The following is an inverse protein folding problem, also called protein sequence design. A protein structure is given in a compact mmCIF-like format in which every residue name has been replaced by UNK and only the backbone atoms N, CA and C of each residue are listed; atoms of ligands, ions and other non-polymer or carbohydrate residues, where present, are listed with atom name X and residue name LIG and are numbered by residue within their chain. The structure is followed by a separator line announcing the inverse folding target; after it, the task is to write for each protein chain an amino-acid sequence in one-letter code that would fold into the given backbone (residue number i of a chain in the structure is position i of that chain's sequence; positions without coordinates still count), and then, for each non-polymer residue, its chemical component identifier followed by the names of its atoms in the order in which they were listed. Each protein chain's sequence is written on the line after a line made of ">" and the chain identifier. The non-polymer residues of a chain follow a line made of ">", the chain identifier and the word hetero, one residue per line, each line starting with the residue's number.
data_IF_428273054652
#
_entry.id   IF_428273054652
#
_cell.length_a   1.000
_cell.length_b   1.000
_cell.length_c   1.000
_cell.angle_alpha   90.00
_cell.angle_beta   90.00
_cell.angle_gamma   90.00
#
_symmetry.space_group_name_H-M   'P 1'
#
loop_
_entity.id
_entity.type
_entity.pdbx_description
1 polymer ?
#
# COMPACT_ATOMS: atom_id res chain seq x y z
N UNK A 1 -8.47 31.58 60.03
CA UNK A 1 -9.27 30.97 59.53
C UNK A 1 -8.28 30.62 58.00
N UNK A 2 -8.79 32.33 57.37
CA UNK A 2 -7.83 32.17 55.74
C UNK A 2 -6.47 31.87 55.22
N UNK A 3 -5.34 31.86 56.82
CA UNK A 3 -3.99 31.82 56.39
C UNK A 3 -3.92 30.17 56.79
N UNK A 4 -4.97 29.77 56.98
CA UNK A 4 -4.96 28.13 57.29
C UNK A 4 -5.03 27.43 55.97
N UNK A 5 -6.40 28.19 55.11
CA UNK A 5 -6.90 27.34 54.30
C UNK A 5 -6.28 27.43 53.07
N UNK A 6 -5.42 28.58 52.91
CA UNK A 6 -4.15 29.29 52.51
C UNK A 6 -3.48 28.29 51.72
N UNK A 7 -3.22 27.76 53.29
CA UNK A 7 -1.40 26.76 53.88
C UNK A 7 -1.39 25.09 53.81
N UNK A 8 -3.53 24.89 53.32
CA UNK A 8 -3.80 23.65 53.09
C UNK A 8 -3.92 23.53 51.55
N UNK A 9 -4.50 24.39 50.93
CA UNK A 9 -4.51 24.57 49.60
C UNK A 9 -3.29 24.19 48.54
N UNK A 10 -2.25 25.09 49.31
CA UNK A 10 -1.02 24.98 48.81
C UNK A 10 0.05 23.92 49.14
N UNK A 11 -0.25 23.34 49.73
CA UNK A 11 0.04 21.39 50.41
C UNK A 11 -0.49 20.97 49.72
N UNK A 12 -1.89 21.04 49.22
CA UNK A 12 -2.96 19.87 48.04
C UNK A 12 -2.20 20.24 46.96
N UNK A 13 -2.01 21.44 46.34
CA UNK A 13 -1.12 21.61 45.02
C UNK A 13 0.19 20.85 44.94
N UNK A 14 1.00 20.83 46.01
CA UNK A 14 2.43 20.22 45.60
C UNK A 14 2.25 18.99 46.07
N UNK A 15 0.81 18.22 46.25
CA UNK A 15 0.48 16.71 46.60
C UNK A 15 0.24 15.58 45.56
N UNK A 16 -0.75 17.03 44.64
CA UNK A 16 -1.34 16.36 43.72
C UNK A 16 -0.48 16.44 42.55
N UNK A 17 -0.06 15.04 41.68
CA UNK A 17 0.88 15.69 40.34
C UNK A 17 -0.02 15.80 38.95
N UNK A 18 0.12 16.84 38.74
CA UNK A 18 -0.52 17.67 37.28
C UNK A 18 -0.14 16.76 36.33
N UNK A 19 -0.35 16.89 35.28
CA UNK A 19 -0.05 16.22 33.54
C UNK A 19 1.50 16.90 33.40
N UNK A 20 2.21 15.97 33.23
CA UNK A 20 3.42 16.37 32.63
C UNK A 20 4.01 16.25 30.82
N UNK A 21 4.86 16.18 30.65
CA UNK A 21 5.54 15.56 29.24
C UNK A 21 6.62 14.93 29.72
N UNK A 22 6.52 13.70 29.48
CA UNK A 22 7.74 13.14 29.58
C UNK A 22 9.05 12.12 28.28
N UNK A 23 9.95 11.45 27.96
CA UNK A 23 10.12 11.04 27.14
C UNK A 23 10.70 9.84 27.18
N UNK A 24 9.63 8.91 26.37
CA UNK A 24 9.92 7.42 26.28
C UNK A 24 11.15 6.58 25.58
N UNK A 25 11.26 5.73 26.66
CA UNK A 25 12.73 4.92 26.51
C UNK A 25 12.10 3.55 25.95
N UNK A 26 11.12 2.97 26.37
CA UNK A 26 10.63 1.66 26.17
C UNK A 26 8.96 1.79 26.08
N UNK A 27 8.91 0.73 25.22
CA UNK A 27 7.40 0.59 24.78
C UNK A 27 6.79 -1.23 24.87
N UNK A 28 6.17 -1.96 25.40
CA UNK A 28 6.33 -3.19 25.44
C UNK A 28 4.48 -3.34 24.96
N UNK A 29 4.31 -3.70 24.17
CA UNK A 29 3.29 -4.22 23.07
C UNK A 29 2.59 -5.60 22.79
N UNK A 30 3.11 -6.80 23.81
CA UNK A 30 2.42 -7.54 23.43
C UNK A 30 1.11 -7.86 24.58
N UNK A 31 0.48 -7.31 25.18
CA UNK A 31 -0.51 -7.10 26.59
C UNK A 31 -1.83 -6.89 25.32
N UNK A 32 -2.56 -6.87 26.00
CA UNK A 32 -4.41 -5.91 26.00
C UNK A 32 -4.28 -4.45 26.06
N UNK A 33 -2.58 -4.15 26.62
CA UNK A 33 -2.71 -2.62 26.71
C UNK A 33 -1.19 -2.36 26.90
N UNK A 34 -0.75 -1.41 25.99
CA UNK A 34 0.38 -1.35 25.93
C UNK A 34 0.98 -0.26 26.93
N UNK A 35 2.54 -1.14 27.43
CA UNK A 35 2.58 -0.44 28.81
C UNK A 35 4.45 0.28 28.50
N UNK A 36 4.25 1.44 28.94
CA UNK A 36 5.37 2.71 28.55
C UNK A 36 6.45 2.95 29.93
N UNK A 37 7.84 2.97 29.73
CA UNK A 37 8.79 3.53 30.27
C UNK A 37 9.11 4.66 29.74
N UNK A 38 8.96 5.85 30.57
CA UNK A 38 9.38 7.42 29.71
C UNK A 38 10.46 7.56 31.54
N UNK A 39 11.62 8.69 30.81
CA UNK A 39 11.85 9.69 31.78
C UNK A 39 10.71 10.80 31.90
N UNK A 40 10.42 11.09 33.32
CA UNK A 40 9.62 12.33 33.76
C UNK A 40 10.06 13.59 33.61
N UNK A 41 9.86 14.34 35.18
CA UNK A 41 10.51 15.61 35.47
C UNK A 41 11.45 15.38 36.53
N UNK A 42 12.41 15.73 37.06
CA UNK A 42 14.03 16.05 37.53
C UNK A 42 14.34 14.27 37.99
N UNK A 43 14.52 13.86 35.92
CA UNK A 43 15.55 12.68 36.28
C UNK A 43 14.52 11.42 37.00
N UNK A 44 13.37 11.69 37.48
CA UNK A 44 12.79 10.37 37.55
C UNK A 44 12.11 9.11 36.49
N UNK A 45 12.19 7.91 36.37
CA UNK A 45 11.93 7.02 35.50
C UNK A 45 10.42 6.30 36.05
N UNK A 46 9.64 5.84 35.15
CA UNK A 46 8.45 5.86 35.50
C UNK A 46 8.04 4.75 34.39
N UNK A 47 7.43 3.63 35.01
CA UNK A 47 7.13 2.32 34.16
C UNK A 47 5.98 1.83 34.40
N UNK A 48 5.68 1.33 33.63
CA UNK A 48 3.94 0.33 33.29
C UNK A 48 3.12 1.71 33.18
N UNK A 49 3.38 2.80 32.53
CA UNK A 49 2.27 3.51 32.26
C UNK A 49 1.64 3.04 30.97
N UNK A 50 0.33 2.99 31.44
CA UNK A 50 -0.86 2.33 30.43
C UNK A 50 -0.70 3.80 28.84
N UNK A 51 -0.99 3.31 27.85
CA UNK A 51 -0.75 4.04 26.51
C UNK A 51 -1.91 3.28 26.03
N UNK A 52 -2.84 4.48 26.13
CA UNK A 52 -4.73 3.98 25.56
C UNK A 52 -4.41 4.75 24.53
N UNK A 53 -4.94 4.31 23.17
CA UNK A 53 -5.31 4.76 21.78
C UNK A 53 -7.13 4.67 21.55
N UNK A 54 -6.92 5.66 20.45
CA UNK A 54 -8.16 5.87 19.90
C UNK A 54 -8.43 4.26 18.85
N UNK A 55 -9.51 3.84 19.43
CA UNK A 55 -10.24 2.27 18.71
C UNK A 55 -10.39 2.77 17.33
N UNK A 56 -9.67 2.12 16.61
CA UNK A 56 -9.21 1.63 15.37
C UNK A 56 -7.57 2.12 14.73
N UNK A 57 -7.14 2.82 15.77
CA UNK A 57 -5.67 3.16 15.54
C UNK A 57 -4.84 2.31 16.39
N UNK A 58 -3.71 2.26 15.80
CA UNK A 58 -2.55 1.67 16.77
C UNK A 58 -1.32 1.67 16.73
N UNK A 59 -0.30 2.49 17.41
CA UNK A 59 1.15 2.67 17.22
C UNK A 59 1.80 2.12 18.33
N UNK A 60 3.16 1.93 17.81
CA UNK A 60 3.90 1.86 18.57
C UNK A 60 5.59 3.07 18.84
N UNK A 61 5.23 3.85 19.19
CA UNK A 61 6.11 4.99 19.01
C UNK A 61 7.59 4.76 19.47
N UNK A 62 8.59 4.79 18.78
CA UNK A 62 9.53 4.38 19.32
C UNK A 62 10.46 5.29 20.17
N UNK A 63 11.09 4.46 20.91
CA UNK A 63 11.90 5.53 21.95
C UNK A 63 12.80 7.07 21.56
N UNK A 64 12.67 7.58 22.60
CA UNK A 64 12.85 9.20 22.19
C UNK A 64 11.91 10.15 21.97
N UNK A 65 10.34 8.90 21.63
CA UNK A 65 9.21 10.01 21.25
C UNK A 65 8.62 10.12 22.58
N UNK A 66 8.30 11.82 22.79
CA UNK A 66 7.50 12.52 23.48
C UNK A 66 6.19 11.89 23.87
N UNK A 67 5.77 12.18 25.27
CA UNK A 67 4.63 12.12 25.52
C UNK A 67 3.59 12.57 26.30
N UNK A 68 2.52 12.80 26.41
CA UNK A 68 1.76 13.89 27.70
C UNK A 68 1.56 12.38 28.68
N UNK A 69 1.84 13.01 29.78
CA UNK A 69 1.12 11.90 30.90
C UNK A 69 -0.13 12.82 31.52
N UNK A 70 -0.86 11.65 31.97
CA UNK A 70 -2.15 12.34 32.62
C UNK A 70 -2.08 11.46 33.97
N UNK A 71 -1.62 12.21 35.33
CA UNK A 71 -1.61 11.01 36.69
C UNK A 71 -3.34 10.86 36.93
N UNK A 72 -4.18 9.41 37.10
CA UNK A 72 -5.03 9.35 37.37
C UNK A 72 -4.69 9.53 39.32
N UNK A 73 -5.94 10.07 39.81
CA UNK A 73 -5.96 10.41 41.27
C UNK A 73 -4.81 11.59 41.52
N UNK A 74 -3.93 11.75 40.54
CA UNK A 74 -3.10 12.83 41.25
C UNK A 74 -1.37 11.43 41.65
N UNK A 75 -1.41 10.82 40.92
CA UNK A 75 -0.73 9.47 41.50
C UNK A 75 0.34 9.33 40.24
N UNK A 76 1.54 9.30 39.95
CA UNK A 76 2.67 8.75 39.20
C UNK A 76 2.56 7.81 38.25
N UNK A 77 1.93 6.54 39.40
CA UNK A 77 2.21 5.07 39.25
C UNK A 77 0.97 4.79 38.43
N UNK A 78 -0.14 5.57 38.36
CA UNK A 78 -1.45 5.66 37.72
C UNK A 78 -1.61 6.37 36.39
N UNK A 79 -0.73 6.56 35.75
CA UNK A 79 -0.60 7.62 34.91
C UNK A 79 -0.76 6.96 33.73
N UNK A 80 -1.61 7.44 32.58
CA UNK A 80 -2.18 7.61 31.45
C UNK A 80 -1.23 8.06 29.98
N UNK A 81 -0.88 7.85 29.55
CA UNK A 81 -0.18 8.44 27.91
C UNK A 81 -1.32 8.67 27.39
N UNK A 82 -1.75 9.80 27.01
CA UNK A 82 -3.16 10.85 26.10
C UNK A 82 -2.60 10.89 24.52
N UNK A 83 -1.14 11.22 24.47
CA UNK A 83 -0.62 11.92 22.98
C UNK A 83 0.85 11.30 23.02
N UNK A 84 1.44 10.57 22.24
CA UNK A 84 2.50 10.88 21.68
C UNK A 84 3.11 11.58 20.65
N UNK A 85 4.24 11.91 20.50
CA UNK A 85 5.04 12.57 18.90
C UNK A 85 6.29 12.31 19.01
N UNK A 86 7.06 12.41 17.77
CA UNK A 86 8.00 12.31 17.96
C UNK A 86 8.91 13.13 16.70
N UNK A 87 9.55 14.20 17.51
CA UNK A 87 9.31 15.69 16.49
C UNK A 87 10.59 15.66 15.31
N UNK A 88 11.59 14.31 15.46
CA UNK A 88 12.16 14.21 14.12
C UNK A 88 11.34 13.59 12.62
N UNK A 89 10.55 12.97 12.81
CA UNK A 89 9.60 11.67 12.39
C UNK A 89 8.64 12.70 11.71
N UNK A 90 7.94 13.21 12.29
CA UNK A 90 6.14 14.19 11.80
C UNK A 90 6.49 14.46 10.69
N UNK A 91 5.37 14.34 10.22
CA UNK A 91 4.97 14.99 8.74
C UNK A 91 4.89 16.77 9.40
N UNK A 92 6.25 17.14 8.18
CA UNK A 92 6.14 18.80 8.33
C UNK A 92 5.24 19.48 6.84
N UNK A 93 4.86 19.97 7.06
CA UNK A 93 4.49 21.46 5.93
C UNK A 93 3.48 20.84 5.48
N UNK A 94 2.50 20.24 6.28
CA UNK A 94 1.12 20.23 5.70
C UNK A 94 0.41 21.49 5.94
N UNK A 95 -0.45 21.87 4.75
CA UNK A 95 -1.24 22.59 4.61
C UNK A 95 -2.04 22.52 5.68
N UNK A 96 -3.41 24.06 5.77
CA UNK A 96 -4.19 23.75 6.65
C UNK A 96 -5.54 22.89 6.30
N UNK A 97 -5.78 21.71 7.03
CA UNK A 97 -6.46 20.95 6.47
C UNK A 97 -6.67 19.81 6.31
N UNK A 98 -4.91 19.01 5.76
CA UNK A 98 -4.40 17.75 5.75
C UNK A 98 -4.32 17.03 6.78
N UNK A 99 -4.48 15.76 6.51
CA UNK A 99 -4.11 14.58 7.66
C UNK A 99 -3.26 13.59 6.89
N UNK A 100 -2.47 12.65 7.65
CA UNK A 100 -1.51 11.83 7.61
C UNK A 100 -1.05 10.86 8.70
N UNK A 101 -1.31 9.40 8.18
CA UNK A 101 -0.58 8.76 8.76
C UNK A 101 0.99 8.53 8.54
N UNK A 102 1.67 7.94 9.60
CA UNK A 102 3.32 7.52 8.82
C UNK A 102 4.14 6.75 9.97
N UNK A 103 5.15 6.51 9.17
CA UNK A 103 5.97 5.73 10.43
C UNK A 103 7.31 6.67 10.41
N UNK A 104 8.24 5.92 10.98
CA UNK A 104 9.53 6.49 11.46
C UNK A 104 10.75 6.23 10.07
N UNK A 105 10.51 5.34 8.97
CA UNK A 105 11.40 4.95 8.22
C UNK A 105 10.60 6.07 6.86
N UNK A 106 9.28 6.74 6.81
CA UNK A 106 9.30 7.82 6.31
C UNK A 106 7.69 7.49 5.28
N UNK A 107 7.44 5.73 5.05
CA UNK A 107 6.41 5.63 4.85
C UNK A 107 5.16 6.38 5.12
N UNK A 108 4.45 6.48 4.36
CA UNK A 108 3.46 7.67 4.48
C UNK A 108 1.30 7.40 3.83
N UNK A 109 0.64 7.67 4.43
CA UNK A 109 -0.24 7.99 3.63
C UNK A 109 -0.90 9.40 4.09
N UNK A 110 -1.28 10.27 3.15
CA UNK A 110 -1.48 11.83 3.33
C UNK A 110 -2.84 11.95 2.73
N UNK A 111 -3.72 12.41 3.25
CA UNK A 111 -5.51 13.16 2.54
C UNK A 111 -4.81 14.48 2.17
N UNK A 112 -4.45 15.14 1.47
CA UNK A 112 -4.80 16.32 1.09
C UNK A 112 -5.62 17.62 0.56
N UNK A 113 -5.37 18.40 0.51
CA UNK A 113 -6.32 19.51 -0.28
C UNK A 113 -6.63 19.00 -1.57
N UNK A 114 -8.09 18.87 -2.09
CA UNK A 114 -8.79 18.91 -3.49
C UNK A 114 -8.97 17.56 -3.57
N UNK A 115 -9.31 16.54 -2.21
CA UNK A 115 -9.60 15.69 -2.16
C UNK A 115 -8.71 14.25 -2.84
N UNK A 116 -7.45 14.60 -2.94
CA UNK A 116 -6.36 13.60 -3.04
C UNK A 116 -5.85 12.70 -2.02
N UNK A 117 -5.89 11.79 -2.65
CA UNK A 117 -5.02 11.02 -1.29
C UNK A 117 -3.71 10.41 -1.76
N UNK A 118 -2.50 10.65 -0.79
CA UNK A 118 -1.10 10.13 -1.63
C UNK A 118 -0.81 9.22 -0.66
N UNK A 119 -0.10 7.80 -1.01
CA UNK A 119 0.34 6.91 -0.58
C UNK A 119 2.22 6.38 -1.51
N UNK A 120 3.03 7.06 -0.34
CA UNK A 120 4.27 7.33 -0.35
C UNK A 120 5.16 6.10 0.38
N UNK A 121 5.81 5.06 -0.29
CA UNK A 121 6.35 3.81 0.45
C UNK A 121 7.18 3.23 -0.81
N UNK A 122 8.16 2.50 -0.13
CA UNK A 122 9.20 1.69 -1.46
C UNK A 122 7.85 0.18 -1.80
N UNK A 123 7.17 -0.25 -0.80
CA UNK A 123 6.61 -1.43 -1.18
C UNK A 123 5.27 -1.33 -0.71
N UNK A 124 3.99 -1.13 -1.38
CA UNK A 124 2.62 -1.44 -1.21
C UNK A 124 1.71 -2.19 -1.27
N UNK A 125 1.18 -3.05 -0.29
CA UNK A 125 1.05 -4.12 -0.62
C UNK A 125 -0.42 -4.40 -0.91
N UNK A 126 -1.17 -5.37 -1.57
CA UNK A 126 -2.98 -4.77 -1.41
C UNK A 126 -2.93 -6.55 -0.92
N UNK A 127 -3.50 -7.26 0.40
CA UNK A 127 -3.74 -8.20 0.21
C UNK A 127 -5.33 -8.33 0.58
N UNK A 128 -6.32 -8.56 -0.80
CA UNK A 128 -7.50 -8.71 -0.58
C UNK A 128 -7.97 -9.96 -1.25
N UNK A 129 -9.31 -10.06 -1.08
CA UNK A 129 -10.40 -11.03 -1.60
C UNK A 129 -11.01 -11.00 -3.19
N UNK A 130 -11.22 -9.44 -3.02
CA UNK A 130 -11.75 -8.56 -3.80
C UNK A 130 -11.22 -7.77 -3.93
N UNK A 131 -10.49 -6.87 -5.36
CA UNK A 131 -10.06 -5.39 -5.63
C UNK A 131 -11.00 -4.96 -6.30
N UNK A 132 -11.43 -3.67 -6.34
CA UNK A 132 -12.15 -3.04 -7.20
C UNK A 132 -12.03 -1.58 -7.83
N UNK A 133 -11.59 -1.18 -8.71
CA UNK A 133 -10.99 0.28 -8.76
C UNK A 133 -12.13 0.57 -10.31
N UNK A 134 -12.86 1.79 -9.81
CA UNK A 134 -13.85 2.99 -10.56
C UNK A 134 -12.71 4.29 -11.17
N UNK A 135 -12.59 4.33 -12.33
CA UNK A 135 -11.90 6.09 -12.48
C UNK A 135 -12.47 5.93 -13.70
N UNK A 136 -13.43 7.27 -14.23
CA UNK A 136 -14.11 7.72 -15.23
C UNK A 136 -13.58 8.42 -16.03
N UNK A 137 -11.54 8.56 -15.97
CA UNK A 137 -11.12 9.27 -16.95
C UNK A 137 -10.16 8.51 -17.36
N UNK A 138 -8.79 7.96 -16.35
CA UNK A 138 -7.87 6.98 -16.22
C UNK A 138 -7.46 5.79 -15.52
N UNK A 139 -6.68 4.88 -15.48
CA UNK A 139 -6.03 4.44 -14.69
C UNK A 139 -4.77 3.89 -15.56
N UNK A 140 -3.53 4.65 -14.90
CA UNK A 140 -2.43 4.92 -15.57
C UNK A 140 -1.63 4.34 -14.29
N UNK A 141 -0.94 2.74 -15.07
CA UNK A 141 0.60 2.46 -14.39
C UNK A 141 1.98 2.81 -15.34
N UNK A 142 2.97 3.49 -14.28
CA UNK A 142 3.97 3.93 -14.65
C UNK A 142 4.78 2.56 -14.25
N UNK A 143 5.18 1.08 -14.89
CA UNK A 143 5.52 0.51 -14.22
C UNK A 143 6.87 -0.45 -15.08
N UNK A 144 7.91 -0.99 -15.13
CA UNK A 144 8.59 -1.78 -15.96
C UNK A 144 7.64 -2.72 -16.36
N UNK A 145 7.11 -3.18 -15.30
CA UNK A 145 5.93 -4.84 -15.67
C UNK A 145 4.57 -4.42 -14.55
N UNK A 146 3.94 -4.68 -15.49
CA UNK A 146 2.60 -5.26 -14.91
C UNK A 146 2.03 -7.05 -15.54
N UNK A 147 1.75 -7.75 -14.64
CA UNK A 147 1.62 -8.88 -14.64
C UNK A 147 0.19 -9.57 -13.90
N UNK A 148 -0.69 -10.60 -14.36
CA UNK A 148 -2.16 -10.97 -14.19
C UNK A 148 -1.54 -12.70 -13.97
N UNK A 149 -1.44 -13.13 -12.74
CA UNK A 149 -1.50 -14.33 -13.02
C UNK A 149 -1.77 -15.67 -13.51
N UNK A 150 -3.32 -15.47 -14.06
CA UNK A 150 -4.03 -16.14 -14.59
C UNK A 150 -4.87 -15.09 -16.29
N UNK A 151 -5.45 -14.87 -15.79
CA UNK A 151 -6.54 -14.12 -17.29
C UNK A 151 -6.50 -12.40 -16.89
N UNK A 152 -5.79 -12.16 -18.01
CA UNK A 152 -6.43 -10.25 -18.43
C UNK A 152 -7.43 -10.31 -19.25
N UNK A 153 -8.52 -9.52 -18.98
CA UNK A 153 -9.77 -9.52 -19.74
C UNK A 153 -9.71 -7.90 -20.25
N UNK A 154 -9.66 -7.60 -21.45
CA UNK A 154 -9.71 -6.20 -22.20
C UNK A 154 -10.80 -6.23 -22.76
N UNK A 155 -12.13 -5.42 -22.34
CA UNK A 155 -13.72 -5.42 -23.13
C UNK A 155 -13.28 -4.62 -24.54
N UNK A 156 -12.33 -3.46 -24.40
CA UNK A 156 -11.99 -2.53 -25.56
C UNK A 156 -10.78 -3.68 -26.30
N UNK A 157 -10.30 -2.53 -27.26
CA UNK A 157 -8.81 -2.62 -27.75
C UNK A 157 -7.54 -3.16 -26.50
N UNK A 158 -6.46 -3.59 -27.15
CA UNK A 158 -4.95 -3.92 -26.43
C UNK A 158 -4.31 -3.20 -27.19
N UNK A 159 -3.21 -2.43 -27.16
CA UNK A 159 -2.37 -2.15 -27.72
C UNK A 159 -1.03 -2.33 -27.16
N UNK A 160 0.05 -3.18 -28.14
CA UNK A 160 1.05 -3.44 -27.88
C UNK A 160 2.27 -2.52 -28.90
N UNK A 161 2.23 -1.68 -28.54
CA UNK A 161 3.69 -0.63 -29.15
C UNK A 161 4.80 -1.46 -29.31
N UNK A 162 4.99 -2.13 -28.03
CA UNK A 162 6.76 -2.90 -28.07
C UNK A 162 6.67 -4.15 -28.77
N UNK A 163 5.34 -4.19 -29.20
CA UNK A 163 4.97 -5.87 -29.82
C UNK A 163 3.99 -6.41 -28.93
N UNK A 164 4.09 -7.95 -28.70
CA UNK A 164 3.25 -9.05 -28.19
C UNK A 164 3.90 -10.22 -28.33
N UNK A 165 3.97 -10.54 -27.10
CA UNK A 165 4.57 -12.28 -27.28
C UNK A 165 3.38 -12.90 -26.21
N UNK A 166 3.03 -13.58 -27.41
CA UNK A 166 2.13 -15.28 -26.84
C UNK A 166 2.44 -16.23 -27.09
N UNK A 167 2.85 -16.57 -26.16
CA UNK A 167 3.28 -17.85 -25.56
C UNK A 167 2.50 -19.20 -24.57
N UNK A 168 2.19 -20.07 -25.17
CA UNK A 168 1.43 -21.14 -24.23
C UNK A 168 0.43 -21.65 -25.11
N UNK A 169 -0.47 -22.79 -24.36
CA UNK A 169 -1.92 -22.98 -24.56
C UNK A 169 -2.00 -23.69 -25.66
N UNK A 170 -3.25 -23.24 -26.27
CA UNK A 170 -4.39 -23.87 -27.55
C UNK A 170 -3.80 -22.85 -28.19
N UNK A 171 -2.70 -21.84 -28.46
CA UNK A 171 -2.72 -20.68 -28.82
C UNK A 171 -3.09 -19.60 -29.14
N UNK A 172 -3.48 -18.64 -30.06
CA UNK A 172 -4.63 -17.59 -30.16
C UNK A 172 -5.59 -17.85 -31.09
N UNK A 173 -6.82 -17.33 -30.72
CA UNK A 173 -7.87 -17.27 -31.91
C UNK A 173 -8.85 -15.94 -31.75
N UNK A 174 -9.12 -15.83 -32.96
CA UNK A 174 -9.34 -14.75 -33.46
C UNK A 174 -11.03 -14.42 -34.44
N UNK A 175 -12.04 -13.81 -34.13
CA UNK A 175 -13.03 -13.56 -34.89
C UNK A 175 -13.44 -12.44 -35.19
N UNK A 176 -13.02 -12.73 -36.50
CA UNK A 176 -12.61 -10.77 -37.31
C UNK A 176 -11.35 -11.34 -37.74
N UNK A 177 -11.14 -9.96 -38.50
CA UNK A 177 -9.94 -10.28 -39.56
C UNK A 177 -8.56 -10.06 -38.71
N UNK A 178 -7.81 -10.21 -39.35
CA UNK A 178 -6.24 -10.51 -38.97
C UNK A 178 -5.43 -9.47 -40.20
N UNK A 179 -5.27 -8.34 -39.93
CA UNK A 179 -4.39 -7.54 -41.21
C UNK A 179 -2.81 -7.37 -40.83
N UNK A 180 -1.96 -7.71 -41.29
CA UNK A 180 -0.70 -7.83 -41.33
C UNK A 180 0.04 -6.50 -42.49
N UNK A 181 0.33 -5.34 -42.08
CA UNK A 181 0.21 -4.28 -43.00
C UNK A 181 2.29 -4.96 -43.63
N UNK A 182 2.63 -5.21 -42.83
CA UNK A 182 4.42 -5.35 -42.89
C UNK A 182 5.00 -6.33 -42.13
N UNK A 183 6.25 -7.01 -42.23
CA UNK A 183 7.23 -7.66 -41.50
C UNK A 183 6.89 -9.25 -42.42
N UNK A 184 7.11 -11.07 -41.72
CA UNK A 184 6.95 -11.90 -42.18
C UNK A 184 5.87 -12.57 -41.20
N UNK A 185 5.32 -13.92 -41.52
CA UNK A 185 4.28 -14.77 -40.72
C UNK A 185 5.48 -16.31 -41.02
N UNK A 186 5.67 -16.62 -39.69
CA UNK A 186 6.65 -17.99 -39.78
C UNK A 186 6.04 -18.75 -38.74
N UNK A 187 5.55 -20.05 -39.24
CA UNK A 187 5.06 -21.33 -38.57
C UNK A 187 5.91 -22.62 -39.06
N UNK A 188 6.04 -23.37 -37.99
CA UNK A 188 6.72 -24.68 -38.37
C UNK A 188 5.27 -25.83 -38.71
N UNK A 189 4.42 -25.62 -38.27
CA UNK A 189 2.71 -25.88 -38.82
C UNK A 189 2.44 -25.74 -39.85
N UNK A 190 1.47 -26.14 -40.28
CA UNK A 190 0.49 -26.02 -41.50
C UNK A 190 -0.29 -25.23 -41.28
N UNK A 191 -0.45 -24.47 -42.51
CA UNK A 191 -1.46 -23.01 -42.14
C UNK A 191 -3.11 -23.90 -43.34
N UNK A 192 -3.76 -23.82 -42.62
CA UNK A 192 -5.08 -24.55 -43.27
C UNK A 192 -6.37 -23.17 -43.52
N UNK A 193 -6.72 -22.80 -44.55
CA UNK A 193 -7.59 -22.33 -44.87
C UNK A 193 -9.27 -22.84 -45.44
N UNK A 194 -10.00 -22.90 -44.74
CA UNK A 194 -11.04 -23.76 -44.84
C UNK A 194 -10.97 -25.19 -45.29
N UNK A 195 -10.15 -25.79 -44.47
CA UNK A 195 -9.73 -27.26 -44.62
C UNK A 195 -9.22 -27.63 -45.30
N UNK A 196 -8.60 -26.52 -46.01
CA UNK A 196 -7.34 -26.94 -46.97
C UNK A 196 -6.31 -26.53 -46.77
N UNK A 197 -5.34 -27.34 -46.92
CA UNK A 197 -3.56 -27.04 -46.30
C UNK A 197 -2.85 -26.70 -47.17
N UNK A 198 -2.01 -25.65 -46.82
CA UNK A 198 -1.08 -24.81 -47.64
C UNK A 198 -0.14 -25.70 -47.86
N UNK A 199 0.51 -26.66 -46.78
CA UNK A 199 1.87 -27.50 -47.19
C UNK A 199 1.16 -28.83 -47.96
N UNK A 200 0.07 -29.49 -48.11
CA UNK A 200 0.04 -30.58 -48.75
C UNK A 200 -0.96 -29.94 -50.10
N UNK A 201 -2.28 -29.29 -50.35
CA UNK A 201 -2.89 -29.27 -51.19
C UNK A 201 -2.19 -29.18 -52.33
N UNK A 202 -3.04 -30.47 -53.87
CA UNK A 202 -2.90 -30.77 -55.01
C UNK A 202 -3.15 -28.94 -56.07
N UNK A 203 -3.13 -29.54 -56.67
CA UNK A 203 -3.57 -28.29 -58.12
C UNK A 203 -4.44 -29.68 -59.20
N UNK A 204 -5.51 -29.43 -59.67
CA UNK A 204 -5.26 -30.11 -60.82
C UNK A 204 -4.52 -29.16 -62.19
N UNK A 205 -4.00 -30.05 -63.38
CA UNK A 205 -3.28 -29.53 -64.12
C UNK A 205 -4.31 -29.92 -65.58
N UNK A 206 -3.96 -29.41 -66.70
CA UNK A 206 -4.62 -28.83 -67.47
C UNK A 206 -4.73 -30.14 -68.87
N UNK A 207 -3.95 -30.67 -68.30
CA UNK A 207 -4.38 -32.28 -68.83
C UNK A 207 -4.96 -33.06 -68.49
N UNK A 208 -5.69 -33.04 -66.68
CA UNK A 208 -6.66 -33.95 -66.41
C UNK A 208 -6.00 -34.40 -65.09
N UNK A 209 -4.51 -34.25 -65.11
CA UNK A 209 -3.65 -34.89 -63.75
C UNK A 209 -3.65 -33.76 -62.51
N UNK A 210 -3.22 -34.74 -61.32
CA UNK A 210 -3.04 -33.60 -60.56
C UNK A 210 -1.53 -33.58 -59.69
N UNK A 211 -0.82 -32.46 -59.22
CA UNK A 211 0.19 -32.10 -59.30
C UNK A 211 0.78 -32.90 -57.92
N UNK A 212 2.11 -32.93 -57.37
CA UNK A 212 1.99 -32.85 -56.30
C UNK A 212 2.42 -32.34 -55.40
N UNK A 213 2.24 -32.44 -53.97
CA UNK A 213 2.31 -31.14 -53.11
C UNK A 213 3.52 -29.93 -53.55
N UNK A 214 3.32 -29.18 -52.45
CA UNK A 214 4.80 -28.05 -52.83
C UNK A 214 6.06 -28.89 -52.31
N UNK A 215 7.23 -28.34 -53.26
CA UNK A 215 7.83 -29.07 -52.58
C UNK A 215 8.99 -28.08 -52.06
N UNK A 216 9.83 -28.50 -50.76
CA UNK A 216 10.41 -27.32 -49.68
C UNK A 216 10.74 -26.81 -50.10
N UNK A 217 10.91 -25.09 -50.00
CA UNK A 217 12.24 -24.38 -50.50
C UNK A 217 13.53 -24.42 -49.52
#
# INVERSE_FOLDING_TARGET
>A
MAKRAAQTARNIGDTVRAAFRGKITLVVSDGLIQRVQLGGLADETLQDLEHLQEYGFASNPPAGSEAVVIPLGGATSHGVIVCTQHGRYRIKNLSPGETAIFNHEGAKIVIKSGKVIEADCDVFKVNCKSYKITASEAANFETPMLETSAVLTAQGQINGNGGMAVQGGNGATFSGNVTQTGGSFETDGDVAASGVSLANHPHTGDSGGQTSPPIPG
#
